data_IF_186103645493
#
_entry.id   IF_186103645493
#
_cell.length_a   1.000
_cell.length_b   1.000
_cell.length_c   1.000
_cell.angle_alpha   90.00
_cell.angle_beta   90.00
_cell.angle_gamma   90.00
#
_symmetry.space_group_name_H-M   'P 1'
#
loop_
_entity.id
_entity.type
_entity.pdbx_description
1 polymer ?
#
# COMPACT_ATOMS: atom_id res chain seq x y z
N UNK A 1 14.01 16.34 0.47
CA UNK A 1 13.33 15.77 1.20
C UNK A 1 12.51 14.19 1.00
N UNK A 2 12.54 13.48 2.04
CA UNK A 2 12.67 12.14 1.12
C UNK A 2 11.01 11.94 0.97
N UNK A 3 10.86 11.08 -0.08
CA UNK A 3 9.13 11.28 -0.67
C UNK A 3 8.38 10.06 0.18
N UNK A 4 7.31 10.57 0.45
CA UNK A 4 6.41 9.48 1.57
C UNK A 4 6.53 8.14 0.74
N UNK A 5 6.83 7.16 0.90
CA UNK A 5 6.46 5.98 0.32
C UNK A 5 4.85 5.66 0.92
N UNK A 6 4.06 4.80 0.01
CA UNK A 6 2.72 4.62 0.04
C UNK A 6 3.07 3.41 1.21
N UNK A 7 1.71 2.86 1.43
CA UNK A 7 1.70 1.55 1.96
C UNK A 7 0.94 0.37 1.27
N UNK A 8 1.69 -0.76 1.49
CA UNK A 8 1.71 -1.72 0.74
C UNK A 8 0.44 -2.06 -0.01
N UNK A 9 -0.66 -2.08 0.56
CA UNK A 9 -1.97 -1.80 0.03
C UNK A 9 -2.28 -1.15 -1.06
N UNK A 10 -1.70 -0.03 -0.92
CA UNK A 10 -2.12 1.22 -1.66
C UNK A 10 -0.86 0.84 -3.31
N UNK A 11 0.74 0.15 -2.71
CA UNK A 11 1.15 -0.51 -3.89
C UNK A 11 0.50 -1.09 -4.48
N UNK A 12 0.35 -2.20 -4.10
CA UNK A 12 -0.65 -3.72 -4.96
C UNK A 12 -1.64 -3.01 -5.96
N UNK A 13 -3.01 -2.36 -5.19
CA UNK A 13 -3.76 -1.45 -5.80
C UNK A 13 -2.98 -0.65 -7.20
N UNK A 14 -2.31 -0.31 -6.78
CA UNK A 14 -1.48 0.85 -8.07
C UNK A 14 -0.81 0.16 -8.79
N UNK A 15 -0.49 -1.26 -8.30
CA UNK A 15 0.59 -2.42 -10.21
C UNK A 15 -0.41 -2.87 -10.58
N UNK A 16 -2.37 -3.07 -9.26
CA UNK A 16 -3.13 -4.01 -10.81
C UNK A 16 -3.76 -3.12 -11.33
N UNK A 17 -3.99 -1.65 -11.53
CA UNK A 17 -4.01 -0.55 -12.34
C UNK A 17 -3.43 -0.34 -13.48
N UNK A 18 -1.89 -0.43 -13.35
CA UNK A 18 -0.62 -0.71 -14.87
C UNK A 18 -1.41 -1.64 -15.28
N UNK A 19 -1.30 -2.68 -14.75
CA UNK A 19 -1.64 -3.73 -15.47
C UNK A 19 -2.78 -4.02 -16.60
N UNK A 20 -4.17 -3.54 -15.81
CA UNK A 20 -5.25 -3.31 -16.12
C UNK A 20 -4.87 -2.02 -17.66
N UNK A 21 -4.00 -1.49 -17.48
CA UNK A 21 -3.77 -0.46 -18.45
C UNK A 21 -3.09 -0.91 -19.25
N UNK A 22 -2.12 -1.99 -19.15
CA UNK A 22 -1.46 -2.64 -20.49
C UNK A 22 -0.22 -2.29 -19.96
N UNK A 23 0.61 -2.21 -19.08
CA UNK A 23 1.74 -1.68 -18.56
C UNK A 23 3.04 -3.19 -18.97
N UNK A 24 2.37 -3.92 -19.50
CA UNK A 24 3.06 -5.80 -19.60
C UNK A 24 3.71 -6.19 -18.21
N UNK A 25 3.29 -5.87 -17.26
CA UNK A 25 3.57 -6.40 -15.79
C UNK A 25 2.83 -7.08 -15.34
N UNK A 26 3.36 -8.47 -14.58
CA UNK A 26 2.38 -9.50 -13.86
C UNK A 26 2.78 -9.52 -12.49
N UNK A 27 1.69 -9.61 -11.57
CA UNK A 27 1.84 -9.77 -10.33
C UNK A 27 2.87 -11.20 -10.25
N UNK A 28 3.34 -10.75 -8.93
CA UNK A 28 4.56 -12.13 -8.68
C UNK A 28 3.41 -13.10 -7.84
N UNK A 29 3.94 -13.96 -8.45
CA UNK A 29 3.09 -15.14 -7.24
C UNK A 29 3.59 -15.36 -5.95
N UNK A 30 2.53 -15.61 -4.86
CA UNK A 30 3.24 -15.83 -3.29
C UNK A 30 4.34 -16.84 -3.52
N UNK A 31 5.53 -16.27 -2.74
CA UNK A 31 6.67 -17.52 -2.74
C UNK A 31 7.81 -16.82 -3.82
N UNK A 32 7.39 -16.07 -4.85
CA UNK A 32 8.26 -16.14 -5.70
C UNK A 32 9.36 -14.94 -4.89
N UNK A 33 11.07 -14.85 -5.39
CA UNK A 33 11.87 -13.87 -5.41
C UNK A 33 10.93 -12.34 -5.54
N UNK A 34 11.23 -11.47 -4.53
CA UNK A 34 10.13 -10.33 -5.13
C UNK A 34 8.80 -10.03 -4.39
N UNK A 35 8.42 -11.31 -4.14
CA UNK A 35 6.71 -11.11 -4.17
C UNK A 35 6.50 -10.45 -2.35
N UNK A 36 5.83 -9.98 -2.15
CA UNK A 36 5.65 -9.25 -0.78
C UNK A 36 5.43 -10.57 0.00
N UNK A 37 6.32 -10.73 1.48
CA UNK A 37 6.32 -11.74 2.01
C UNK A 37 5.11 -11.47 3.10
N UNK A 38 4.51 -13.06 3.63
CA UNK A 38 3.41 -12.87 4.28
C UNK A 38 3.59 -11.84 5.75
N UNK A 39 4.60 -11.90 6.76
CA UNK A 39 5.09 -10.68 7.46
C UNK A 39 4.36 -9.29 7.22
N UNK A 40 4.49 -8.99 5.49
CA UNK A 40 4.44 -7.87 5.68
C UNK A 40 2.96 -7.30 5.11
N UNK A 41 2.01 -8.46 4.48
CA UNK A 41 0.71 -8.30 4.80
C UNK A 41 0.20 -8.11 6.53
N UNK A 42 0.47 -8.80 7.37
CA UNK A 42 0.49 -8.66 9.15
C UNK A 42 0.98 -7.23 9.18
N UNK A 43 1.57 -6.94 8.94
CA UNK A 43 2.37 -5.61 9.55
C UNK A 43 1.68 -4.18 8.94
N UNK A 44 1.08 -4.53 7.52
CA UNK A 44 0.70 -4.07 6.68
C UNK A 44 -1.00 -3.32 7.64
N UNK A 45 -1.34 -5.16 7.62
CA UNK A 45 -2.92 -4.62 8.11
C UNK A 45 -3.30 -3.66 9.86
N UNK A 46 -2.13 -3.74 10.52
CA UNK A 46 -1.85 -2.85 11.80
C UNK A 46 -2.41 -1.91 11.74
N UNK A 47 -1.57 -0.94 10.12
CA UNK A 47 -1.84 0.44 9.82
C UNK A 47 -2.84 0.43 9.04
N UNK A 48 -3.28 -0.36 7.75
CA UNK A 48 -4.99 -0.40 7.14
C UNK A 48 -6.30 0.03 7.93
N UNK A 49 -6.48 -0.35 8.99
CA UNK A 49 -7.21 0.23 9.76
C UNK A 49 -6.70 1.10 10.48
N UNK A 50 -6.50 2.36 9.52
CA UNK A 50 -6.24 3.67 10.43
C UNK A 50 -7.21 4.27 11.54
N UNK A 51 -6.44 3.55 13.21
CA UNK A 51 -7.36 4.66 14.31
C UNK A 51 -8.02 6.11 13.66
N UNK A 52 -9.28 5.60 13.09
CA UNK A 52 -10.26 6.84 12.42
C UNK A 52 -9.43 8.06 13.35
N UNK A 53 -9.06 9.17 12.21
CA UNK A 53 -8.69 10.60 12.38
C UNK A 53 -10.12 11.04 12.91
N UNK A 54 -10.26 10.97 13.70
CA UNK A 54 -11.10 11.84 14.32
C UNK A 54 -10.80 13.01 14.56
N UNK A 55 -10.95 13.47 13.54
CA UNK A 55 -10.95 14.97 13.02
C UNK A 55 -10.57 15.73 14.39
N UNK A 56 -9.03 15.85 15.01
CA UNK A 56 -8.68 16.84 15.70
C UNK A 56 -9.02 18.03 15.07
N UNK A 57 -9.89 18.70 15.38
CA UNK A 57 -10.00 20.04 15.63
C UNK A 57 -8.73 20.80 15.79
N UNK A 58 -8.17 21.43 14.85
CA UNK A 58 -7.34 22.83 15.37
C UNK A 58 -6.88 22.86 14.11
N UNK A 59 -7.30 23.49 13.35
CA UNK A 59 -7.04 24.76 12.26
C UNK A 59 -7.62 26.14 12.05
N UNK A 60 -7.40 26.69 13.18
CA UNK A 60 -8.08 28.41 13.27
C UNK A 60 -7.19 28.54 12.14
N UNK A 61 -8.16 29.34 11.13
CA UNK A 61 -7.77 30.80 10.47
C UNK A 61 -8.01 31.76 11.15
#
# INVERSE_FOLDING_TARGET
>A
MRKRRRGLYANIQAKRRRIARGSGEHMRKPGEKGAPARGAFRKAAKTAHGRRRTRRRTGKH
#
